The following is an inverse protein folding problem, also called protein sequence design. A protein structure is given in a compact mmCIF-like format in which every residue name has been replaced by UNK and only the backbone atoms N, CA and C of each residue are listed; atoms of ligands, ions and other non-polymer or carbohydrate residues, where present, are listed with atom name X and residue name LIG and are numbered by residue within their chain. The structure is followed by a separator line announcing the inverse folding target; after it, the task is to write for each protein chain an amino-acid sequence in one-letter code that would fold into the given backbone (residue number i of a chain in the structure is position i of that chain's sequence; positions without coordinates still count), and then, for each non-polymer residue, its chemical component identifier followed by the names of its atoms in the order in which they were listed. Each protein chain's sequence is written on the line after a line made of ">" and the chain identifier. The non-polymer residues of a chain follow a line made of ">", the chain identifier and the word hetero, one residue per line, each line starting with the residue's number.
data_IF_151781084658
#
_entry.id   IF_151781084658
#
_cell.length_a   1.000
_cell.length_b   1.000
_cell.length_c   1.000
_cell.angle_alpha   90.00
_cell.angle_beta   90.00
_cell.angle_gamma   90.00
#
_symmetry.space_group_name_H-M   'P 1'
#
loop_
_entity.id
_entity.type
_entity.pdbx_description
1 polymer ?
#
# COMPACT_ATOMS: atom_id res chain seq x y z
N UNK A 1 1.69 12.49 -22.51
CA UNK A 1 2.32 12.39 -20.74
C UNK A 1 1.39 11.20 -20.87
N UNK A 2 1.95 10.11 -20.32
CA UNK A 2 0.67 9.29 -20.00
C UNK A 2 0.35 9.63 -18.44
N UNK A 3 -0.31 10.36 -17.74
CA UNK A 3 -0.63 10.68 -16.21
C UNK A 3 -1.31 8.74 -15.98
N UNK A 4 -0.56 8.26 -15.16
CA UNK A 4 -0.89 6.80 -14.41
C UNK A 4 -2.19 7.08 -13.51
N UNK A 5 -3.24 6.86 -13.66
CA UNK A 5 -4.64 7.24 -13.17
C UNK A 5 -4.83 6.07 -12.16
N UNK A 6 -5.24 6.78 -10.72
CA UNK A 6 -5.26 5.92 -9.26
C UNK A 6 -6.27 5.33 -9.74
N UNK A 7 -6.83 4.11 -9.77
CA UNK A 7 -8.09 3.76 -9.16
C UNK A 7 -8.67 3.73 -7.58
N UNK A 8 -9.81 4.38 -7.57
CA UNK A 8 -10.26 4.31 -6.12
C UNK A 8 -10.76 2.69 -5.81
N UNK A 9 -10.22 2.45 -4.74
CA UNK A 9 -10.32 1.18 -4.00
C UNK A 9 -11.29 1.20 -2.62
N UNK A 10 -12.02 0.41 -2.64
CA UNK A 10 -12.50 0.23 -1.24
C UNK A 10 -12.73 -1.44 -0.41
N UNK A 11 -11.72 -1.31 0.61
CA UNK A 11 -11.44 -2.66 0.99
C UNK A 11 -11.99 -2.95 2.71
N UNK A 12 -12.30 -4.26 3.09
CA UNK A 12 -12.07 -4.23 4.45
C UNK A 12 -10.81 -4.79 5.06
N UNK A 13 -9.90 -4.63 5.89
CA UNK A 13 -8.83 -5.04 6.07
C UNK A 13 -9.23 -4.71 7.74
N UNK A 14 -8.49 -5.93 8.27
CA UNK A 14 -8.72 -6.07 10.26
C UNK A 14 -8.04 -4.54 10.75
N UNK A 15 -8.39 -4.19 11.84
CA UNK A 15 -7.98 -2.78 12.47
C UNK A 15 -6.62 -2.56 12.80
N UNK A 16 -5.86 -3.69 13.41
CA UNK A 16 -4.25 -3.55 13.49
C UNK A 16 -3.82 -3.45 12.80
N UNK A 17 -3.90 -3.75 11.45
CA UNK A 17 -3.18 -3.37 10.09
C UNK A 17 -3.55 -1.64 9.75
N UNK A 18 -4.83 -1.24 10.12
CA UNK A 18 -5.09 0.14 10.04
C UNK A 18 -4.37 0.85 10.88
N UNK A 19 -4.50 0.72 12.22
CA UNK A 19 -3.92 1.07 13.54
C UNK A 19 -2.01 1.40 13.38
N UNK A 20 -1.39 0.02 12.40
CA UNK A 20 -0.14 0.43 12.64
C UNK A 20 0.21 0.98 11.17
N UNK A 21 -0.77 1.10 10.15
CA UNK A 21 -0.64 2.02 8.90
C UNK A 21 -0.73 3.54 9.35
N UNK A 22 -1.59 3.76 10.08
CA UNK A 22 -2.03 5.14 10.45
C UNK A 22 -0.71 5.87 11.14
N UNK A 23 -0.10 4.96 12.12
CA UNK A 23 1.40 4.95 12.63
C UNK A 23 2.56 5.40 11.99
N UNK A 24 2.37 4.63 10.67
CA UNK A 24 3.30 5.08 9.31
C UNK A 24 3.22 6.09 8.79
N UNK A 25 2.19 6.78 9.15
CA UNK A 25 1.67 7.97 8.37
C UNK A 25 2.12 9.45 9.08
N UNK A 26 1.74 8.83 10.31
CA UNK A 26 1.95 9.70 11.55
C UNK A 26 3.37 10.01 12.03
N UNK A 27 4.56 9.10 11.44
CA UNK A 27 5.99 9.49 11.61
C UNK A 27 6.61 9.51 10.00
N UNK A 28 5.29 9.85 9.09
CA UNK A 28 5.77 10.21 7.60
C UNK A 28 6.67 9.18 6.89
N UNK A 29 6.45 8.56 6.80
CA UNK A 29 6.83 7.20 6.08
C UNK A 29 6.11 7.36 4.95
N UNK A 30 4.58 7.48 5.30
CA UNK A 30 3.91 7.63 4.34
C UNK A 30 3.05 8.61 4.47
N UNK A 31 2.56 9.47 2.89
CA UNK A 31 1.60 10.52 2.99
C UNK A 31 0.45 10.54 3.21
N UNK A 32 -0.39 9.51 2.78
CA UNK A 32 -1.65 8.51 3.44
C UNK A 32 -1.67 7.38 4.03
N UNK A 33 -2.64 6.61 4.06
CA UNK A 33 -3.01 5.08 3.94
C UNK A 33 -3.34 4.65 2.35
N UNK A 34 -3.61 5.63 1.59
CA UNK A 34 -3.54 4.58 0.08
C UNK A 34 -1.93 4.51 -0.21
N UNK A 35 -0.96 5.62 0.03
CA UNK A 35 0.10 5.53 -0.42
C UNK A 35 0.86 4.07 0.16
N UNK A 36 0.84 3.90 2.07
CA UNK A 36 1.22 2.88 2.23
C UNK A 36 0.54 1.43 2.02
N UNK A 37 -0.89 1.51 1.44
CA UNK A 37 -1.68 0.00 1.26
C UNK A 37 -0.96 -0.20 -0.69
N UNK A 38 -0.40 0.93 -1.38
CA UNK A 38 -0.10 0.80 -2.65
C UNK A 38 1.42 0.45 -2.67
N UNK A 39 2.31 0.86 -1.76
CA UNK A 39 3.76 0.03 -1.18
C UNK A 39 3.54 -1.16 -0.81
N UNK A 40 2.80 -1.92 -0.23
CA UNK A 40 2.66 -3.19 0.41
C UNK A 40 2.03 -3.62 -0.57
N UNK A 41 1.04 -3.34 -1.49
CA UNK A 41 0.99 -4.79 -2.84
C UNK A 41 2.03 -4.01 -3.57
N UNK A 42 2.70 -3.55 -4.08
CA UNK A 42 3.90 -3.45 -5.32
C UNK A 42 4.73 -4.65 -4.50
N UNK A 43 5.38 -4.25 -2.68
CA UNK A 43 6.20 -5.40 -2.37
C UNK A 43 5.94 -6.79 -2.60
N UNK A 44 4.85 -7.15 -2.38
CA UNK A 44 3.75 -8.01 -2.53
C UNK A 44 3.95 -8.71 -4.09
N UNK A 45 3.77 -7.67 -4.60
CA UNK A 45 3.80 -8.30 -6.48
C UNK A 45 5.23 -8.41 -6.85
N UNK A 46 5.93 -7.90 -6.13
CA UNK A 46 7.90 -8.28 -6.38
C UNK A 46 8.00 -9.68 -5.52
N UNK A 47 7.83 -9.41 -4.54
CA UNK A 47 7.82 -11.11 -3.64
C UNK A 47 7.38 -12.56 -4.68
N UNK A 48 6.03 -12.05 -5.27
CA UNK A 48 5.46 -13.10 -5.85
C UNK A 48 5.78 -13.17 -7.32
N UNK A 49 6.56 -12.25 -7.93
CA UNK A 49 7.39 -12.65 -8.84
C UNK A 49 8.61 -13.00 -9.14
N UNK A 50 9.37 -12.83 -7.80
CA UNK A 50 10.86 -13.04 -7.82
C UNK A 50 10.79 -15.06 -7.04
N UNK A 51 9.74 -15.60 -7.02
CA UNK A 51 9.21 -16.39 -6.53
C UNK A 51 8.79 -18.00 -7.83
N UNK A 52 8.61 -17.01 -8.78
CA UNK A 52 8.20 -17.57 -10.18
C UNK A 52 9.48 -18.11 -10.90
N UNK A 53 10.70 -17.23 -11.10
CA UNK A 53 11.50 -17.28 -11.36
C UNK A 53 12.83 -18.22 -10.70
#
# INVERSE_FOLDING_TARGET
>A
MNVMVKKRVAVTIREDLVDWLDRQVESMRFHNRSHGIEYALQKLKEADHNKRE
#
